data_IF_090289421638
#
_entry.id   IF_090289421638
#
_cell.length_a   1.000
_cell.length_b   1.000
_cell.length_c   1.000
_cell.angle_alpha   90.00
_cell.angle_beta   90.00
_cell.angle_gamma   90.00
#
_symmetry.space_group_name_H-M   'P 1'
#
loop_
_entity.id
_entity.type
_entity.pdbx_description
1 polymer ?
#
# COMPACT_ATOMS: atom_id res chain seq x y z
N UNK A 1 -3.65 -32.99 50.77
CA UNK A 1 -4.44 -31.82 49.97
C UNK A 1 -3.90 -31.15 49.50
N UNK A 2 -2.24 -30.66 50.19
CA UNK A 2 -1.45 -29.60 49.73
C UNK A 2 -0.84 -30.07 47.90
N UNK A 3 -0.64 -31.11 48.01
CA UNK A 3 -0.51 -31.50 46.68
C UNK A 3 -1.12 -31.54 45.42
N UNK A 4 -2.42 -31.70 45.65
CA UNK A 4 -3.63 -31.34 44.74
C UNK A 4 -3.82 -30.08 44.12
N UNK A 5 -3.45 -29.52 45.29
CA UNK A 5 -4.01 -27.62 45.10
C UNK A 5 -2.64 -27.30 43.79
N UNK A 6 -1.29 -27.76 43.91
CA UNK A 6 -0.60 -27.24 43.10
C UNK A 6 -0.72 -28.08 41.67
N UNK A 7 -1.17 -29.01 41.53
CA UNK A 7 -1.86 -29.75 40.33
C UNK A 7 -2.76 -28.64 39.60
N UNK A 8 -3.86 -28.41 40.08
CA UNK A 8 -4.28 -27.16 39.47
C UNK A 8 -4.64 -26.33 39.42
N UNK A 9 -3.19 -25.92 39.82
CA UNK A 9 -2.61 -23.98 39.45
C UNK A 9 -1.68 -24.47 38.26
N UNK A 10 -1.22 -25.50 37.98
CA UNK A 10 -0.34 -25.85 36.82
C UNK A 10 -1.08 -26.29 35.62
N UNK A 11 -2.24 -26.48 35.70
CA UNK A 11 -3.28 -27.05 34.62
C UNK A 11 -3.38 -26.03 34.39
N UNK A 12 -4.32 -24.31 35.04
CA UNK A 12 -5.21 -23.72 34.85
C UNK A 12 -3.86 -22.77 33.77
N UNK A 13 -2.40 -22.86 34.16
CA UNK A 13 -1.98 -22.20 33.42
C UNK A 13 -1.18 -22.32 32.39
N UNK A 14 -1.40 -23.53 31.85
CA UNK A 14 -1.73 -24.19 30.48
C UNK A 14 -2.16 -23.55 29.18
N UNK A 15 -3.45 -22.98 29.73
CA UNK A 15 -4.43 -22.77 28.91
C UNK A 15 -4.40 -21.01 28.85
N UNK A 16 -3.44 -20.23 28.93
CA UNK A 16 -2.82 -18.58 28.76
C UNK A 16 -2.16 -18.72 27.19
N UNK A 17 -1.83 -19.61 26.58
CA UNK A 17 -1.20 -19.46 25.45
C UNK A 17 -2.42 -19.10 24.74
N UNK A 18 -2.48 -17.64 24.84
CA UNK A 18 -2.57 -16.96 23.48
C UNK A 18 -1.95 -16.83 22.09
N UNK A 19 -2.46 -18.10 21.83
CA UNK A 19 -2.23 -17.95 20.21
C UNK A 19 -2.08 -16.39 19.54
N UNK A 20 -1.32 -16.12 19.23
CA UNK A 20 -1.26 -14.72 18.47
C UNK A 20 -1.90 -15.02 17.08
N UNK A 21 -2.91 -14.23 17.20
CA UNK A 21 -4.24 -14.24 16.38
C UNK A 21 -3.51 -13.37 14.85
N UNK A 22 -2.85 -13.77 14.19
CA UNK A 22 -2.82 -13.02 12.96
C UNK A 22 -4.09 -12.76 12.17
N UNK A 23 -4.02 -11.76 11.34
CA UNK A 23 -5.04 -11.08 10.31
C UNK A 23 -4.42 -11.48 9.11
N UNK A 24 -5.52 -11.93 8.71
CA UNK A 24 -5.42 -12.03 7.20
C UNK A 24 -5.83 -10.70 6.08
N UNK A 25 -5.06 -10.73 5.16
CA UNK A 25 -5.10 -9.41 4.53
C UNK A 25 -4.98 -10.41 3.03
N UNK A 26 -5.67 -9.60 1.55
CA UNK A 26 -4.80 -9.54 0.23
C UNK A 26 -4.15 -8.20 -0.15
N UNK A 27 -4.53 -8.36 -1.91
CA UNK A 27 -4.07 -7.22 -2.76
C UNK A 27 -5.49 -7.35 -3.77
N UNK A 28 -6.14 -5.55 -4.19
CA UNK A 28 -6.76 -5.95 -5.09
C UNK A 28 -6.04 -6.21 -6.67
N UNK A 29 -4.77 -6.38 -6.50
CA UNK A 29 -4.05 -7.31 -7.69
C UNK A 29 -4.45 -8.10 -7.63
N UNK A 30 -4.72 -9.42 -6.89
CA UNK A 30 -5.46 -10.55 -7.54
C UNK A 30 -6.65 -10.61 -8.44
N UNK A 31 -7.42 -9.36 -8.46
CA UNK A 31 -8.51 -9.39 -9.28
C UNK A 31 -8.05 -8.69 -10.47
N UNK A 32 -8.76 -8.69 -11.76
CA UNK A 32 -7.99 -7.76 -12.85
C UNK A 32 -8.84 -6.71 -12.87
N UNK A 33 -10.35 -6.29 -12.33
CA UNK A 33 -11.07 -5.57 -12.37
C UNK A 33 -11.92 -5.67 -11.43
N UNK A 34 -11.87 -5.16 -9.93
CA UNK A 34 -12.48 -5.97 -8.62
C UNK A 34 -13.79 -4.73 -8.86
N UNK A 35 -14.56 -5.77 -8.15
CA UNK A 35 -16.17 -5.05 -8.08
C UNK A 35 -16.47 -4.95 -6.84
N UNK A 36 -17.58 -4.94 -6.12
CA UNK A 36 -18.38 -5.14 -4.71
C UNK A 36 -18.46 -6.19 -4.15
N UNK A 37 -18.90 -7.03 -5.36
CA UNK A 37 -19.11 -8.71 -4.89
C UNK A 37 -17.71 -9.18 -4.79
N UNK A 38 -16.27 -9.29 -4.97
CA UNK A 38 -15.20 -10.02 -5.24
C UNK A 38 -14.79 -9.39 -3.22
N UNK A 39 -14.90 -8.36 -3.13
CA UNK A 39 -14.81 -7.78 -1.73
C UNK A 39 -15.41 -8.15 -0.58
N UNK A 40 -16.74 -8.38 -1.18
CA UNK A 40 -17.76 -9.20 -0.07
C UNK A 40 -17.37 -10.75 0.21
N UNK A 41 -17.21 -11.39 -1.01
CA UNK A 41 -16.77 -12.71 -0.78
C UNK A 41 -15.42 -12.95 -0.01
N UNK A 42 -14.34 -12.20 -0.28
CA UNK A 42 -13.03 -12.07 0.35
C UNK A 42 -13.49 -11.82 1.93
N UNK A 43 -14.64 -10.70 2.10
CA UNK A 43 -14.70 -10.74 3.70
C UNK A 43 -15.35 -11.34 4.16
N UNK A 44 -16.22 -12.37 3.26
CA UNK A 44 -16.75 -13.72 3.90
C UNK A 44 -15.95 -14.89 3.85
N UNK A 45 -14.64 -14.83 3.54
CA UNK A 45 -13.99 -16.15 3.49
C UNK A 45 -12.60 -15.48 4.87
N UNK A 46 -13.22 -14.70 5.49
CA UNK A 46 -12.30 -14.23 6.67
C UNK A 46 -11.36 -13.12 6.08
N UNK A 47 -10.98 -12.32 4.94
CA UNK A 47 -9.92 -11.06 4.98
C UNK A 47 -10.84 -10.19 5.65
N UNK A 48 -9.83 -9.67 6.41
CA UNK A 48 -9.74 -8.14 7.16
C UNK A 48 -9.66 -7.33 6.65
N UNK A 49 -8.13 -7.52 5.79
CA UNK A 49 -7.25 -5.99 5.06
C UNK A 49 -7.24 -6.46 3.82
N UNK A 50 -6.98 -5.11 3.28
CA UNK A 50 -6.66 -5.30 2.07
C UNK A 50 -5.61 -4.17 1.66
N UNK A 51 -4.65 -4.70 0.56
CA UNK A 51 -4.03 -3.38 -0.26
C UNK A 51 -4.38 -3.43 -1.10
N UNK A 52 -4.78 -1.92 -1.49
CA UNK A 52 -5.16 -1.21 -2.52
C UNK A 52 -3.81 -1.02 -3.95
N UNK A 53 -4.22 -1.54 -4.77
CA UNK A 53 -3.17 -1.51 -6.03
C UNK A 53 -3.77 -0.49 -7.10
N UNK A 54 -3.24 1.20 -6.57
CA UNK A 54 -3.82 2.24 -7.78
C UNK A 54 -3.32 1.69 -9.27
N UNK A 55 -2.58 1.36 -9.84
CA UNK A 55 -2.40 0.85 -10.92
C UNK A 55 -3.45 0.72 -11.26
N UNK A 56 -4.51 -0.01 -10.78
CA UNK A 56 -5.46 -0.43 -11.44
C UNK A 56 -7.04 0.92 -11.82
N UNK A 57 -6.12 1.83 -11.01
CA UNK A 57 -6.96 3.22 -11.34
C UNK A 57 -6.34 3.84 -12.43
N UNK A 58 -4.91 3.56 -13.05
CA UNK A 58 -4.31 4.60 -13.10
C UNK A 58 -3.98 4.10 -14.72
N UNK A 59 -3.69 2.89 -15.14
CA UNK A 59 -2.71 2.12 -16.25
C UNK A 59 -4.04 2.43 -17.34
N UNK A 60 -3.25 2.84 -18.22
CA UNK A 60 -4.43 2.96 -19.76
C UNK A 60 -5.83 3.93 -19.07
N UNK A 61 -5.80 4.24 -18.36
CA UNK A 61 -6.55 5.36 -18.41
C UNK A 61 -6.66 6.31 -18.25
N UNK A 62 -7.47 7.71 -19.06
CA UNK A 62 -7.68 8.82 -19.11
C UNK A 62 -7.53 9.72 -18.30
N UNK A 63 -6.49 10.51 -18.05
CA UNK A 63 -5.97 11.54 -17.07
C UNK A 63 -7.65 11.99 -15.93
N UNK A 64 -8.26 12.76 -16.64
CA UNK A 64 -9.76 12.60 -16.28
C UNK A 64 -10.69 11.60 -15.45
N UNK A 65 -10.57 10.35 -15.79
CA UNK A 65 -10.99 9.36 -14.93
C UNK A 65 -10.33 8.80 -14.22
N UNK A 66 -8.75 8.89 -13.67
CA UNK A 66 -8.26 8.28 -12.73
C UNK A 66 -8.94 8.95 -11.24
N UNK A 67 -9.33 10.23 -10.95
CA UNK A 67 -9.77 10.32 -9.73
C UNK A 67 -11.01 9.71 -9.61
N UNK A 68 -12.00 9.74 -10.54
CA UNK A 68 -13.47 9.16 -10.20
C UNK A 68 -12.92 7.48 -10.07
N UNK A 69 -12.08 6.67 -10.62
CA UNK A 69 -12.16 5.43 -10.43
C UNK A 69 -11.20 5.20 -8.85
N UNK A 70 -10.54 5.91 -8.36
CA UNK A 70 -10.46 6.14 -7.16
C UNK A 70 -11.02 5.74 -6.26
N UNK A 71 -12.40 6.91 -6.43
CA UNK A 71 -13.51 7.47 -5.77
C UNK A 71 -14.37 5.78 -5.48
N UNK A 72 -14.51 5.13 -7.35
CA UNK A 72 -15.56 4.40 -7.23
C UNK A 72 -14.51 2.93 -6.38
N UNK A 73 -13.28 2.78 -6.64
CA UNK A 73 -12.46 1.44 -5.84
C UNK A 73 -12.55 1.81 -4.19
N UNK A 74 -12.77 3.15 -3.64
CA UNK A 74 -13.08 3.43 -2.30
C UNK A 74 -14.54 2.89 -2.03
N UNK A 75 -15.48 3.60 -2.74
CA UNK A 75 -16.88 2.81 -2.25
C UNK A 75 -17.49 1.18 -2.31
N UNK A 76 -16.48 0.66 -3.31
CA UNK A 76 -16.41 -0.56 -3.84
C UNK A 76 -15.59 -1.63 -2.02
N UNK A 77 -14.37 -0.87 -1.97
CA UNK A 77 -14.05 -1.48 -0.48
C UNK A 77 -14.89 -1.45 0.23
N UNK A 78 -15.79 -0.09 0.63
CA UNK A 78 -16.79 0.38 1.85
C UNK A 78 -17.60 -0.79 1.74
N UNK A 79 -18.23 -0.84 0.43
CA UNK A 79 -19.47 -1.69 0.72
C UNK A 79 -19.22 -3.34 1.56
N UNK A 80 -17.86 -3.41 1.20
CA UNK A 80 -17.82 -5.08 2.06
C UNK A 80 -16.91 -4.60 3.57
N UNK A 81 -16.95 -3.76 3.95
CA UNK A 81 -16.54 -3.72 5.52
C UNK A 81 -15.24 -4.16 5.10
N UNK A 82 -14.36 -4.15 4.52
CA UNK A 82 -12.69 -4.23 4.17
C UNK A 82 -11.90 -2.84 4.83
N UNK A 83 -10.77 -3.28 5.92
CA UNK A 83 -10.04 -1.82 6.48
C UNK A 83 -9.42 -1.89 5.39
N UNK A 84 -8.68 -1.14 4.60
CA UNK A 84 -7.46 -0.43 3.71
C UNK A 84 -6.49 -0.28 4.45
N UNK A 85 -5.79 -1.41 4.64
CA UNK A 85 -4.23 -1.42 5.46
C UNK A 85 -3.34 -0.58 4.77
N UNK A 86 -3.16 -0.64 3.56
CA UNK A 86 -1.88 -0.04 2.56
C UNK A 86 -2.69 0.40 1.14
N UNK A 87 -2.02 1.21 0.72
CA UNK A 87 -2.18 1.48 -0.80
C UNK A 87 -0.59 1.26 -1.48
N UNK A 88 -0.77 0.23 -2.56
CA UNK A 88 0.22 0.65 -3.32
C UNK A 88 0.70 1.71 -4.49
N UNK A 89 0.77 2.26 -4.46
CA UNK A 89 0.97 4.15 -5.09
C UNK A 89 1.07 3.77 -6.65
N UNK A 90 1.13 4.40 -7.45
CA UNK A 90 1.02 3.84 -9.10
C UNK A 90 2.63 3.99 -9.69
N UNK A 91 2.97 3.31 -10.57
CA UNK A 91 4.39 3.07 -10.56
C UNK A 91 4.41 2.43 -12.34
N UNK A 92 5.36 3.05 -13.24
CA UNK A 92 5.60 2.85 -14.22
C UNK A 92 6.88 3.02 -14.71
N UNK A 93 7.81 2.73 -15.68
CA UNK A 93 8.31 3.59 -16.29
C UNK A 93 8.55 5.11 -16.63
N UNK A 94 7.58 5.47 -17.19
CA UNK A 94 7.11 6.82 -17.54
C UNK A 94 6.52 7.54 -16.24
N UNK A 95 6.62 6.82 -15.07
CA UNK A 95 5.70 7.69 -13.63
C UNK A 95 7.18 7.42 -12.82
N UNK A 96 8.68 7.74 -12.78
CA UNK A 96 9.52 7.36 -11.64
C UNK A 96 10.00 8.58 -11.72
N UNK A 97 10.09 8.47 -10.28
CA UNK A 97 10.47 9.97 -9.73
C UNK A 97 12.23 9.66 -9.67
N UNK A 98 12.59 9.08 -9.82
CA UNK A 98 14.09 9.19 -10.03
C UNK A 98 14.68 9.47 -11.51
N UNK A 99 14.18 9.65 -11.99
CA UNK A 99 14.57 10.14 -13.44
C UNK A 99 15.46 11.25 -13.60
N UNK A 100 16.37 11.94 -14.19
CA UNK A 100 17.56 12.88 -14.46
C UNK A 100 17.29 13.63 -14.84
N UNK A 101 16.35 13.75 -15.82
CA UNK A 101 15.59 14.83 -16.04
C UNK A 101 14.89 15.46 -15.26
N UNK A 102 15.12 16.26 -14.73
CA UNK A 102 14.25 17.26 -13.74
C UNK A 102 13.21 17.87 -13.87
N UNK A 103 12.59 18.18 -15.32
CA UNK A 103 11.23 18.85 -15.69
C UNK A 103 10.33 17.73 -15.22
N UNK A 104 10.97 16.46 -16.19
CA UNK A 104 10.25 14.90 -15.84
C UNK A 104 9.93 14.45 -14.42
N UNK A 105 10.93 14.88 -13.92
CA UNK A 105 10.95 14.26 -12.12
C UNK A 105 10.21 15.27 -11.64
N UNK A 106 9.97 16.36 -11.67
CA UNK A 106 9.01 17.56 -10.91
C UNK A 106 7.49 17.46 -11.73
N UNK A 107 7.49 17.21 -12.79
CA UNK A 107 5.89 16.10 -13.18
C UNK A 107 5.99 15.33 -12.43
N UNK A 108 6.52 13.83 -12.61
CA UNK A 108 6.22 12.90 -11.44
C UNK A 108 5.91 13.00 -10.31
N UNK A 109 6.65 13.87 -9.70
CA UNK A 109 6.41 14.34 -8.12
C UNK A 109 5.17 14.93 -8.02
N UNK A 110 4.78 15.69 -8.45
CA UNK A 110 3.52 16.47 -8.39
C UNK A 110 2.39 16.06 -8.50
N UNK A 111 2.28 14.72 -9.93
CA UNK A 111 0.91 13.84 -10.06
C UNK A 111 1.57 12.68 -8.39
N UNK A 112 2.28 12.65 -8.25
CA UNK A 112 2.64 11.32 -7.54
C UNK A 112 1.71 11.94 -6.00
N UNK A 113 2.38 13.08 -5.51
CA UNK A 113 1.64 14.10 -4.33
C UNK A 113 0.27 14.08 -4.29
N UNK A 114 -0.43 14.60 -5.66
CA UNK A 114 -2.31 14.08 -5.89
C UNK A 114 -2.18 13.01 -5.77
N UNK A 115 -1.81 11.83 -6.29
CA UNK A 115 -2.33 10.33 -5.77
C UNK A 115 -2.30 10.16 -4.08
N UNK A 116 -1.39 10.38 -3.42
CA UNK A 116 -0.56 10.53 -2.33
C UNK A 116 -2.26 10.84 -1.46
N UNK A 117 -2.93 12.62 -1.95
CA UNK A 117 -3.71 13.28 -1.18
C UNK A 117 -5.02 12.52 -1.36
N UNK A 118 -5.37 11.84 -2.78
CA UNK A 118 -6.25 10.84 -3.23
C UNK A 118 -6.63 9.55 -2.25
N UNK A 119 -5.18 8.98 -1.77
CA UNK A 119 -5.52 8.03 -0.67
C UNK A 119 -5.73 8.51 0.39
N UNK A 120 -6.03 9.74 1.39
CA UNK A 120 -6.57 9.81 2.42
C UNK A 120 -8.00 9.18 2.73
N UNK A 121 -9.09 9.32 1.54
CA UNK A 121 -10.54 8.74 1.71
C UNK A 121 -10.23 7.24 2.39
N UNK A 122 -9.53 6.64 1.76
CA UNK A 122 -9.22 5.22 2.39
C UNK A 122 -8.47 5.23 3.73
N UNK A 123 -8.09 6.19 4.40
CA UNK A 123 -7.48 6.00 5.55
C UNK A 123 -6.63 4.94 5.94
N UNK A 124 -5.53 4.66 4.88
CA UNK A 124 -4.65 3.78 4.63
C UNK A 124 -3.06 3.96 6.30
N UNK A 125 -2.76 2.76 6.77
CA UNK A 125 -2.02 3.18 7.67
C UNK A 125 -0.41 2.92 6.65
N UNK A 126 -0.47 2.36 5.56
CA UNK A 126 1.00 2.32 4.72
C UNK A 126 0.41 2.84 3.30
N UNK A 127 1.60 3.74 2.81
CA UNK A 127 1.46 3.90 1.29
C UNK A 127 3.35 3.23 0.90
N UNK A 128 2.97 2.41 0.10
CA UNK A 128 3.65 1.53 -0.65
C UNK A 128 4.21 2.41 -2.04
N UNK A 129 5.51 2.93 -1.76
CA UNK A 129 6.48 3.49 -2.94
C UNK A 129 7.26 2.88 -3.58
N UNK A 130 7.39 2.44 -4.80
CA UNK A 130 8.70 2.15 -5.72
C UNK A 130 9.65 3.48 -6.35
N UNK A 131 11.00 3.71 -5.90
CA UNK A 131 11.62 4.62 -5.62
C UNK A 131 12.02 4.66 -7.12
N UNK A 132 12.03 4.07 -7.85
CA UNK A 132 12.65 4.16 -9.42
C UNK A 132 12.09 3.13 -10.06
N UNK A 133 12.45 2.76 -11.24
CA UNK A 133 11.52 2.03 -11.89
C UNK A 133 13.20 1.34 -12.79
N UNK A 134 13.23 -0.04 -13.12
CA UNK A 134 14.55 -1.32 -13.40
C UNK A 134 14.19 -1.29 -14.83
N UNK A 135 15.09 -1.40 -15.43
CA UNK A 135 16.42 -1.61 -15.27
C UNK A 135 16.84 -0.33 -15.79
N UNK A 136 18.41 0.25 -14.47
CA UNK A 136 18.77 1.30 -14.14
C UNK A 136 20.13 0.90 -14.43
N UNK A 137 20.77 1.48 -15.50
CA UNK A 137 22.03 1.51 -16.08
C UNK A 137 23.01 1.98 -14.86
N UNK A 138 24.54 1.22 -14.40
CA UNK A 138 25.33 1.52 -13.12
C UNK A 138 25.50 2.83 -13.38
N UNK A 139 25.91 3.21 -14.02
CA UNK A 139 27.08 4.35 -15.00
C UNK A 139 25.88 5.82 -14.18
N UNK A 140 24.49 5.69 -14.14
CA UNK A 140 23.53 6.33 -13.82
C UNK A 140 23.24 6.59 -12.25
N UNK A 141 22.99 4.91 -11.91
CA UNK A 141 22.90 4.90 -10.55
C UNK A 141 22.41 5.40 -9.45
N UNK A 142 24.09 5.84 -9.08
CA UNK A 142 24.36 6.75 -7.76
C UNK A 142 23.76 8.12 -7.89
N UNK A 143 23.60 8.98 -9.18
CA UNK A 143 22.44 10.12 -9.48
C UNK A 143 21.10 9.58 -9.48
N UNK A 144 20.63 8.56 -9.53
CA UNK A 144 19.33 8.40 -9.34
C UNK A 144 18.70 8.29 -7.95
N UNK A 145 19.61 7.37 -7.47
CA UNK A 145 19.25 7.29 -5.99
C UNK A 145 19.29 8.53 -5.06
N UNK A 146 20.13 9.61 -5.86
CA UNK A 146 20.10 11.02 -4.96
C UNK A 146 18.81 11.68 -5.00
N UNK A 147 18.46 11.34 -6.45
CA UNK A 147 17.16 12.04 -7.06
C UNK A 147 15.96 11.24 -6.42
N UNK A 148 15.63 9.96 -6.11
CA UNK A 148 14.45 9.31 -5.52
C UNK A 148 14.70 10.15 -3.82
N UNK A 149 15.72 9.77 -3.17
CA UNK A 149 15.77 10.21 -1.79
C UNK A 149 15.10 11.92 -1.95
N UNK A 150 15.50 12.84 -2.60
CA UNK A 150 15.09 14.25 -2.60
C UNK A 150 13.53 13.89 -2.83
N UNK A 151 13.19 12.84 -3.87
CA UNK A 151 11.77 12.76 -4.15
C UNK A 151 10.74 12.13 -3.19
N UNK A 152 11.33 11.58 -2.11
CA UNK A 152 10.60 10.69 -1.36
C UNK A 152 10.66 11.71 -0.32
N UNK A 153 11.56 12.44 0.30
CA UNK A 153 11.81 13.56 1.19
C UNK A 153 10.87 14.66 0.46
N UNK A 154 10.48 15.14 -0.14
CA UNK A 154 9.70 15.87 -1.00
C UNK A 154 8.06 15.51 -1.01
N UNK A 155 7.81 14.15 -0.90
CA UNK A 155 6.46 13.09 -0.90
C UNK A 155 6.02 12.72 0.91
N UNK A 156 6.94 12.70 1.69
CA UNK A 156 6.69 12.19 2.75
C UNK A 156 5.68 13.17 3.54
N UNK A 157 5.76 14.55 3.91
CA UNK A 157 4.64 15.74 4.01
C UNK A 157 3.30 15.15 3.42
N UNK A 158 3.03 14.74 2.15
CA UNK A 158 1.86 14.52 2.31
C UNK A 158 1.55 13.16 2.66
N UNK A 159 2.28 12.57 2.91
CA UNK A 159 1.68 11.21 3.16
C UNK A 159 1.46 11.43 4.97
N UNK A 160 2.25 12.14 5.54
CA UNK A 160 2.02 12.61 7.18
C UNK A 160 0.71 13.21 7.61
N UNK A 161 -0.01 14.13 6.07
CA UNK A 161 -0.89 14.89 6.42
C UNK A 161 -2.04 13.85 6.56
N UNK A 162 -2.28 13.02 5.89
CA UNK A 162 -3.10 12.30 5.33
C UNK A 162 -2.99 11.04 6.90
N UNK A 163 -2.05 11.07 7.35
CA UNK A 163 -1.59 10.33 8.56
C UNK A 163 -1.56 8.31 8.34
N UNK A 164 -0.76 8.32 6.89
CA UNK A 164 0.20 7.12 6.49
C UNK A 164 1.47 7.12 6.69
N UNK A 165 2.06 5.94 6.83
CA UNK A 165 3.43 5.90 6.71
C UNK A 165 3.92 5.53 5.23
N UNK A 166 4.78 6.01 4.69
CA UNK A 166 5.81 6.21 3.64
C UNK A 166 6.77 5.43 3.30
N UNK A 167 6.04 4.24 2.70
CA UNK A 167 7.12 2.56 2.65
C UNK A 167 7.78 2.80 1.57
N UNK A 168 9.07 2.40 1.28
CA UNK A 168 9.54 2.49 0.51
C UNK A 168 9.82 1.19 -0.08
N UNK A 169 9.74 0.27 -1.27
CA UNK A 169 10.06 -0.33 -1.88
C UNK A 169 10.70 -1.02 -2.70
N UNK A 170 12.08 -1.69 -2.38
CA UNK A 170 13.05 -1.73 -3.91
C UNK A 170 12.19 -2.51 -5.09
N UNK A 171 12.68 -2.74 -6.01
CA UNK A 171 12.73 -3.44 -7.72
C UNK A 171 13.56 -4.77 -7.57
N UNK A 172 13.80 -5.45 -7.68
CA UNK A 172 14.80 -6.37 -7.84
C UNK A 172 14.88 -5.66 -9.51
N UNK A 173 16.92 -5.95 -8.92
CA UNK A 173 17.74 -5.52 -10.22
C UNK A 173 17.38 -6.52 -11.52
N UNK A 174 16.88 -6.23 -12.43
CA UNK A 174 17.04 -7.24 -13.76
C UNK A 174 17.76 -6.61 -14.99
#
# INVERSE_FOLDING_TARGET
MKKYILMTVLSTLSFICHAQQYEVGTTTAIWKNPVAADFMEAKMQGVHYIEVALNQCYRGVPAEEVIPRIKLMKSRVDSAGIQVWSIHLPFSRTLDISVLDDSLRAKNIRFMAQMIEQCGQFKPARLVLHPSSEPIADSVRARRIVNAQRSIMYLKPYADRIGAQLCIENLPRT
#
